data_IF_364908744529
#
_entry.id   IF_364908744529
#
_cell.length_a   1.000
_cell.length_b   1.000
_cell.length_c   1.000
_cell.angle_alpha   90.00
_cell.angle_beta   90.00
_cell.angle_gamma   90.00
#
_symmetry.space_group_name_H-M   'P 1'
#
loop_
_entity.id
_entity.type
_entity.pdbx_description
1 polymer ?
#
# COMPACT_ATOMS: atom_id res chain seq x y z
N UNK A 1 20.10 -0.33 -24.68
CA UNK A 1 21.55 -0.25 -23.43
C UNK A 1 20.70 1.31 -22.55
N UNK A 2 20.37 0.52 -21.04
CA UNK A 2 19.91 0.97 -20.15
C UNK A 2 20.86 2.06 -19.58
N UNK A 3 20.86 3.38 -19.30
CA UNK A 3 21.60 4.39 -19.16
C UNK A 3 21.58 4.86 -17.80
N UNK A 4 21.09 4.00 -17.12
CA UNK A 4 20.85 4.26 -15.27
C UNK A 4 22.16 4.74 -14.60
N UNK A 5 21.96 5.77 -14.12
CA UNK A 5 23.34 6.40 -13.29
C UNK A 5 22.65 7.15 -11.97
N UNK A 6 23.37 6.55 -10.76
CA UNK A 6 23.10 7.82 -9.45
C UNK A 6 23.90 8.66 -10.21
N UNK A 7 23.67 9.94 -9.29
CA UNK A 7 24.33 11.41 -9.45
C UNK A 7 24.42 11.79 -8.18
N UNK A 8 25.71 12.69 -7.69
CA UNK A 8 25.18 13.37 -6.43
C UNK A 8 24.78 14.76 -6.91
N UNK A 9 23.80 15.20 -6.12
CA UNK A 9 22.92 16.30 -6.49
C UNK A 9 23.65 17.53 -6.79
N UNK A 10 24.70 17.64 -5.84
CA UNK A 10 25.38 18.75 -5.95
C UNK A 10 26.08 18.86 -7.50
N UNK A 11 26.22 17.78 -8.22
CA UNK A 11 27.23 17.71 -9.19
C UNK A 11 26.18 17.30 -10.56
N UNK A 12 24.40 17.73 -9.99
CA UNK A 12 23.74 17.42 -11.02
C UNK A 12 23.77 18.68 -12.44
N UNK A 13 23.81 19.92 -11.63
CA UNK A 13 23.97 20.71 -12.58
C UNK A 13 24.59 20.88 -13.27
N UNK A 14 26.58 20.33 -13.36
CA UNK A 14 27.38 20.43 -14.25
C UNK A 14 27.27 19.29 -14.63
N UNK A 15 26.67 18.35 -15.04
CA UNK A 15 26.30 17.20 -15.76
C UNK A 15 24.96 16.52 -16.28
N UNK A 16 24.22 17.47 -16.43
CA UNK A 16 23.13 17.42 -16.91
C UNK A 16 22.94 18.47 -17.39
N UNK A 17 22.21 18.41 -18.58
CA UNK A 17 21.24 19.82 -19.40
C UNK A 17 20.09 19.91 -18.58
N UNK A 18 19.84 21.09 -18.44
CA UNK A 18 18.09 21.59 -18.12
C UNK A 18 16.60 20.72 -18.45
N UNK A 19 16.65 19.86 -19.38
CA UNK A 19 15.75 19.01 -19.91
C UNK A 19 16.00 17.98 -19.17
N UNK A 20 17.16 17.42 -18.77
CA UNK A 20 17.26 16.07 -18.18
C UNK A 20 16.73 15.67 -17.04
N UNK A 21 16.32 16.78 -16.04
CA UNK A 21 16.10 16.85 -14.72
C UNK A 21 14.26 15.93 -15.33
N UNK A 22 13.60 15.86 -16.24
CA UNK A 22 12.41 15.59 -16.70
C UNK A 22 12.70 13.95 -16.31
N UNK A 23 13.79 13.45 -16.36
CA UNK A 23 14.01 11.93 -16.38
C UNK A 23 15.07 11.34 -15.11
N UNK A 24 14.64 12.14 -14.25
CA UNK A 24 15.06 12.11 -12.49
C UNK A 24 14.11 10.49 -12.35
N UNK A 25 14.18 9.88 -11.44
CA UNK A 25 13.37 8.75 -11.46
C UNK A 25 12.57 8.86 -9.83
N UNK A 26 11.77 9.10 -9.24
CA UNK A 26 11.33 8.51 -7.99
C UNK A 26 12.15 7.61 -7.17
N UNK A 27 12.55 8.18 -6.17
CA UNK A 27 13.12 7.52 -4.73
C UNK A 27 13.42 6.09 -4.97
N UNK A 28 11.89 5.25 -5.04
CA UNK A 28 12.05 3.61 -5.05
C UNK A 28 12.75 3.22 -6.30
N UNK A 29 12.48 3.90 -7.69
CA UNK A 29 12.52 2.68 -8.86
C UNK A 29 14.19 3.71 -8.96
N UNK A 30 14.71 4.82 -8.53
CA UNK A 30 16.30 4.86 -8.66
C UNK A 30 17.03 3.92 -7.51
N UNK A 31 16.35 3.42 -6.60
CA UNK A 31 16.98 2.88 -5.75
C UNK A 31 17.10 0.74 -6.04
N UNK A 32 15.69 0.67 -6.80
CA UNK A 32 15.75 -0.96 -6.75
C UNK A 32 16.50 -1.02 -8.31
N UNK A 33 16.80 0.51 -9.20
CA UNK A 33 17.79 0.15 -10.18
C UNK A 33 19.76 0.15 -9.65
N UNK A 34 19.36 0.83 -8.60
CA UNK A 34 20.92 0.89 -8.09
C UNK A 34 21.22 -0.24 -7.37
N UNK A 35 20.14 -1.24 -6.95
CA UNK A 35 20.39 -2.40 -6.11
C UNK A 35 21.00 -3.64 -7.59
N UNK A 36 21.00 -3.32 -8.91
CA UNK A 36 21.40 -4.19 -9.92
C UNK A 36 22.72 -3.54 -10.17
N UNK A 37 22.46 -2.45 -10.74
CA UNK A 37 23.54 -1.46 -10.88
C UNK A 37 24.63 -0.83 -9.94
N UNK A 38 24.77 -1.00 -8.95
CA UNK A 38 25.46 -0.58 -8.29
C UNK A 38 26.19 -1.52 -6.90
N UNK A 39 27.22 -1.66 -6.85
CA UNK A 39 28.07 -2.69 -5.45
C UNK A 39 27.46 -2.10 -4.52
N UNK A 40 26.30 -2.84 -3.55
CA UNK A 40 25.66 -2.09 -2.49
C UNK A 40 26.04 -3.35 -1.06
N UNK A 41 27.00 -4.29 -1.65
CA UNK A 41 27.82 -5.43 -0.58
C UNK A 41 28.60 -4.27 0.51
N UNK A 42 28.37 -4.06 1.39
CA UNK A 42 29.69 -3.48 2.65
C UNK A 42 30.69 -4.03 2.47
N UNK A 43 30.89 -5.36 2.59
CA UNK A 43 31.82 -5.97 2.57
C UNK A 43 33.14 -5.65 1.42
N UNK A 44 32.46 -5.20 0.03
CA UNK A 44 33.48 -5.10 -0.79
C UNK A 44 34.22 -3.61 -0.47
N UNK A 45 33.94 -2.85 0.68
CA UNK A 45 34.41 -1.58 1.17
C UNK A 45 34.85 -2.09 1.87
N UNK A 46 36.15 -1.79 2.51
CA UNK A 46 37.02 -1.15 3.74
C UNK A 46 36.80 -0.34 4.71
N UNK A 47 35.65 0.71 4.36
CA UNK A 47 34.89 1.72 5.24
C UNK A 47 33.82 2.21 4.09
N UNK A 48 33.15 2.50 4.40
CA UNK A 48 31.70 3.26 3.71
C UNK A 48 31.17 4.45 4.68
N UNK A 49 31.23 5.50 3.57
CA UNK A 49 30.66 6.62 4.74
C UNK A 49 29.41 6.99 4.29
N UNK A 50 28.62 7.76 4.38
CA UNK A 50 27.11 8.10 4.67
C UNK A 50 27.28 8.84 3.14
N UNK A 51 28.44 9.29 2.83
CA UNK A 51 28.39 10.82 1.85
C UNK A 51 28.93 9.98 0.74
N UNK A 52 29.68 8.54 0.92
CA UNK A 52 29.86 7.72 -0.54
C UNK A 52 28.89 7.34 -1.17
N UNK A 53 29.35 7.59 -2.66
CA UNK A 53 28.37 6.92 -4.01
C UNK A 53 28.84 5.66 -4.15
N UNK A 54 27.97 4.40 -4.39
CA UNK A 54 28.67 2.84 -4.25
C UNK A 54 29.48 2.53 -5.69
N UNK A 55 30.03 2.06 -5.67
CA UNK A 55 30.89 1.34 -6.74
C UNK A 55 29.77 1.18 -8.10
N UNK A 56 30.12 1.67 -9.50
CA UNK A 56 29.10 0.89 -10.53
C UNK A 56 29.68 -0.33 -10.91
N UNK A 57 28.51 -1.96 -10.61
CA UNK A 57 28.81 -2.71 -10.64
C UNK A 57 30.13 -3.10 -12.58
N UNK A 58 31.29 -3.47 -12.72
CA UNK A 58 31.49 -3.81 -13.80
C UNK A 58 30.82 -5.25 -14.49
N UNK A 59 30.80 -5.45 -15.79
CA UNK A 59 30.59 -6.81 -16.78
C UNK A 59 29.43 -6.20 -17.36
N UNK A 60 28.84 -7.24 -17.84
CA UNK A 60 27.43 -7.32 -18.82
C UNK A 60 25.87 -7.34 -17.89
N UNK A 61 26.32 -6.00 -16.82
CA UNK A 61 24.41 -5.85 -16.29
C UNK A 61 23.89 -5.45 -16.91
N UNK A 62 22.44 -5.76 -16.84
CA UNK A 62 20.75 -5.16 -17.42
C UNK A 62 20.37 -5.70 -16.37
N UNK A 63 18.99 -4.87 -16.39
CA UNK A 63 17.80 -4.97 -16.01
C UNK A 63 17.42 -6.08 -15.59
N UNK A 64 17.26 -7.29 -15.99
CA UNK A 64 17.06 -8.20 -15.02
C UNK A 64 18.14 -9.45 -14.80
N UNK A 65 19.55 -8.70 -14.39
CA UNK A 65 20.35 -9.25 -13.44
C UNK A 65 19.99 -8.78 -11.85
N UNK A 66 20.63 -9.98 -11.25
CA UNK A 66 20.30 -10.05 -9.98
C UNK A 66 20.35 -8.64 -8.85
N UNK A 67 19.71 -8.24 -8.25
CA UNK A 67 19.21 -7.11 -7.23
C UNK A 67 20.31 -8.04 -6.10
N UNK A 68 21.32 -6.62 -5.54
CA UNK A 68 21.37 -7.42 -4.22
C UNK A 68 20.24 -7.15 -3.16
N UNK A 69 20.21 -7.66 -2.23
CA UNK A 69 19.18 -7.89 -1.17
C UNK A 69 19.52 -7.32 -0.04
N UNK A 70 19.35 -6.44 0.74
CA UNK A 70 20.17 -6.26 2.10
C UNK A 70 20.51 -7.63 3.14
N UNK A 71 21.44 -7.45 3.74
CA UNK A 71 21.93 -8.50 5.08
C UNK A 71 21.32 -8.80 6.09
N UNK A 72 20.94 -9.52 6.07
CA UNK A 72 19.82 -10.03 7.65
C UNK A 72 20.00 -8.79 8.77
N UNK A 73 19.01 -8.83 9.34
CA UNK A 73 18.70 -7.83 10.49
C UNK A 73 19.76 -8.04 11.80
N UNK A 74 20.21 -7.02 11.96
CA UNK A 74 21.54 -6.76 13.15
C UNK A 74 22.59 -7.00 12.52
N UNK A 75 23.13 -7.04 11.59
CA UNK A 75 24.25 -7.01 10.18
C UNK A 75 24.11 -5.41 9.95
N UNK A 76 25.47 -5.21 9.93
CA UNK A 76 25.81 -4.03 9.20
C UNK A 76 25.82 -3.52 7.60
N UNK A 77 24.89 -2.61 6.89
CA UNK A 77 25.19 -2.91 5.47
C UNK A 77 24.85 -1.74 4.93
N UNK A 78 26.13 -1.02 5.38
CA UNK A 78 26.42 0.43 5.44
C UNK A 78 26.26 1.03 3.87
N UNK A 79 26.77 0.31 2.77
CA UNK A 79 26.83 0.64 1.24
C UNK A 79 24.89 0.25 0.44
N UNK A 80 24.07 -0.61 1.50
CA UNK A 80 22.99 -0.73 1.06
C UNK A 80 22.20 0.80 1.80
N UNK A 81 22.04 0.55 3.33
CA UNK A 81 21.40 1.56 3.83
C UNK A 81 21.82 3.36 3.98
N UNK A 82 22.74 3.31 3.92
CA UNK A 82 22.92 4.81 3.18
C UNK A 82 22.85 5.17 1.97
N UNK A 83 23.07 4.43 1.01
CA UNK A 83 22.60 4.68 -0.23
C UNK A 83 20.96 4.87 -0.32
N UNK A 84 20.24 3.92 0.43
CA UNK A 84 18.69 4.16 -0.19
C UNK A 84 18.48 5.47 0.94
N UNK A 85 18.95 5.99 2.04
CA UNK A 85 18.74 7.18 2.44
C UNK A 85 18.93 8.08 1.88
N UNK A 86 20.21 8.20 0.76
CA UNK A 86 20.87 9.28 0.23
C UNK A 86 19.86 9.50 -0.71
N UNK A 87 19.39 8.43 -1.35
CA UNK A 87 18.31 8.56 -2.64
C UNK A 87 16.67 9.16 -2.57
N UNK A 88 16.81 8.45 -1.06
CA UNK A 88 15.08 8.93 -0.39
C UNK A 88 15.23 10.71 -0.05
N UNK A 89 16.31 11.15 0.63
CA UNK A 89 16.54 12.49 0.71
C UNK A 89 17.15 13.65 -0.13
N UNK A 90 17.06 13.03 -1.40
CA UNK A 90 17.41 13.79 -2.75
C UNK A 90 19.10 14.20 -2.65
N UNK A 91 19.97 13.41 -1.86
CA UNK A 91 21.59 13.62 -1.79
C UNK A 91 21.88 12.88 -3.27
N UNK A 92 21.48 11.99 -3.45
CA UNK A 92 21.52 10.91 -4.50
C UNK A 92 20.66 10.89 -5.64
N UNK A 93 20.43 11.01 -6.62
CA UNK A 93 19.36 11.05 -8.05
C UNK A 93 19.75 10.16 -8.63
N UNK A 94 18.69 9.04 -8.82
CA UNK A 94 18.49 7.84 -10.47
C UNK A 94 18.75 8.73 -11.47
N UNK A 95 18.84 8.63 -12.19
CA UNK A 95 18.69 9.15 -14.36
C UNK A 95 18.56 8.19 -15.09
N UNK A 96 17.54 7.98 -16.09
CA UNK A 96 17.80 7.25 -16.97
C UNK A 96 17.43 7.56 -18.38
N UNK A 97 17.70 9.10 -18.88
CA UNK A 97 17.74 9.73 -20.48
C UNK A 97 17.33 8.26 -21.36
N UNK A 98 17.82 7.16 -21.14
CA UNK A 98 17.20 5.80 -22.12
C UNK A 98 15.85 5.90 -22.16
N UNK A 99 15.30 6.15 -21.41
CA UNK A 99 13.79 6.07 -20.55
C UNK A 99 12.90 6.81 -21.31
N UNK A 100 11.89 6.47 -21.86
CA UNK A 100 10.75 7.62 -21.83
C UNK A 100 9.88 8.64 -21.13
N UNK A 101 9.75 9.19 -21.09
CA UNK A 101 8.99 9.70 -20.01
C UNK A 101 7.61 9.14 -19.57
N UNK A 102 7.51 8.97 -18.43
CA UNK A 102 6.21 8.11 -17.45
C UNK A 102 5.83 8.51 -16.03
N UNK A 103 4.70 8.63 -16.06
CA UNK A 103 4.61 9.23 -14.69
C UNK A 103 4.43 8.47 -13.60
N UNK A 104 4.82 7.35 -13.73
CA UNK A 104 4.85 6.28 -12.46
C UNK A 104 6.42 6.44 -12.06
N UNK A 105 7.33 6.96 -12.89
CA UNK A 105 8.98 6.96 -12.81
C UNK A 105 9.05 7.89 -12.47
N UNK A 106 8.29 9.14 -13.16
CA UNK A 106 9.08 10.38 -13.05
C UNK A 106 8.45 10.93 -12.96
N UNK A 107 9.04 11.58 -11.15
CA UNK A 107 8.20 12.83 -10.60
C UNK A 107 8.11 14.29 -11.51
N UNK A 108 9.11 14.30 -12.08
CA UNK A 108 9.52 15.54 -12.86
C UNK A 108 8.82 15.69 -14.00
N UNK A 109 8.26 16.87 -14.59
CA UNK A 109 8.24 17.27 -16.55
C UNK A 109 8.13 19.08 -15.70
N UNK A 110 8.08 19.22 -17.36
CA UNK A 110 8.09 20.53 -18.07
C UNK A 110 6.55 21.03 -18.45
N UNK A 111 6.10 22.29 -17.46
CA UNK A 111 4.54 22.27 -17.92
C UNK A 111 4.74 23.41 -19.41
N UNK A 112 3.74 23.74 -19.78
CA UNK A 112 3.22 24.44 -21.15
C UNK A 112 4.52 26.39 -20.88
N UNK A 113 4.74 26.13 -20.18
CA UNK A 113 5.76 27.15 -19.90
C UNK A 113 7.00 27.04 -19.45
N UNK A 114 7.35 25.97 -20.01
CA UNK A 114 8.84 25.20 -19.48
C UNK A 114 8.93 25.66 -18.08
N UNK A 115 8.26 25.77 -17.09
CA UNK A 115 8.78 25.69 -15.74
C UNK A 115 8.67 24.21 -15.43
N UNK A 116 9.41 23.47 -14.29
CA UNK A 116 9.84 22.35 -13.92
C UNK A 116 8.35 22.10 -12.62
N UNK A 117 7.60 21.11 -13.16
CA UNK A 117 6.36 20.69 -12.00
C UNK A 117 7.11 19.54 -11.36
N UNK A 118 6.65 19.08 -10.60
CA UNK A 118 6.52 17.91 -9.28
C UNK A 118 5.38 17.73 -9.30
N UNK A 119 5.42 16.31 -9.51
CA UNK A 119 4.20 15.72 -9.31
C UNK A 119 4.36 14.05 -9.23
N UNK A 120 4.58 13.52 -8.47
CA UNK A 120 4.78 11.97 -7.71
C UNK A 120 3.54 11.20 -7.81
N UNK A 121 3.88 10.19 -8.35
CA UNK A 121 3.09 9.08 -7.86
C UNK A 121 3.16 8.52 -6.88
N UNK A 122 2.22 8.54 -5.88
CA UNK A 122 2.86 8.43 -4.61
C UNK A 122 3.34 9.59 -3.78
N UNK A 123 2.90 10.17 -3.34
CA UNK A 123 4.10 11.23 -2.25
C UNK A 123 4.46 10.46 -0.86
N UNK A 124 5.53 9.91 -1.04
CA UNK A 124 5.81 9.46 0.51
C UNK A 124 7.36 9.37 0.44
N UNK A 125 8.11 10.21 0.24
CA UNK A 125 9.08 10.12 0.25
C UNK A 125 9.67 11.95 1.34
N UNK A 126 10.75 11.74 1.60
CA UNK A 126 11.37 12.92 2.46
C UNK A 126 11.24 14.02 1.44
N UNK A 127 10.37 15.19 1.95
CA UNK A 127 10.59 16.42 1.42
C UNK A 127 11.33 17.20 0.88
N UNK A 128 13.04 17.04 1.67
CA UNK A 128 13.78 17.44 0.47
C UNK A 128 14.64 16.75 -1.00
N UNK A 129 13.60 16.28 -0.95
CA UNK A 129 14.08 15.48 -2.10
C UNK A 129 13.74 16.33 -3.47
N UNK A 130 12.21 16.95 -3.19
CA UNK A 130 11.94 17.98 -4.42
C UNK A 130 12.80 18.79 -4.43
N UNK A 131 12.92 19.94 -2.98
CA UNK A 131 13.47 20.81 -2.97
C UNK A 131 15.22 20.97 -3.08
N UNK A 132 15.51 19.63 -3.20
CA UNK A 132 17.10 19.40 -3.34
C UNK A 132 17.62 19.37 -4.96
N UNK A 133 16.43 19.14 -5.78
CA UNK A 133 15.91 18.44 -7.24
C UNK A 133 15.56 19.89 -7.47
N UNK A 134 14.82 20.97 -7.66
CA UNK A 134 14.65 21.93 -7.52
C UNK A 134 15.47 23.03 -7.42
N UNK A 135 16.36 23.09 -6.34
CA UNK A 135 17.68 23.69 -6.30
C UNK A 135 18.56 23.65 -7.43
N UNK A 136 19.15 22.22 -7.76
CA UNK A 136 20.18 21.77 -8.19
C UNK A 136 19.20 21.83 -9.92
N UNK A 137 18.10 21.67 -10.08
CA UNK A 137 17.70 22.85 -11.29
C UNK A 137 17.98 24.30 -11.76
N UNK A 138 17.63 24.53 -10.96
CA UNK A 138 17.84 26.80 -11.18
C UNK A 138 18.93 26.87 -10.87
N UNK A 139 19.97 26.02 -10.45
CA UNK A 139 21.30 26.06 -10.35
C UNK A 139 21.68 25.68 -12.23
N UNK A 140 21.39 24.26 -12.80
CA UNK A 140 21.62 24.16 -13.85
C UNK A 140 21.09 25.50 -15.11
N UNK A 141 19.86 25.81 -14.75
CA UNK A 141 18.93 26.43 -15.68
C UNK A 141 19.98 27.73 -16.17
N UNK A 142 20.72 28.45 -14.95
CA UNK A 142 21.44 29.42 -14.77
C UNK A 142 23.14 29.35 -15.23
N UNK A 143 23.60 28.23 -15.35
CA UNK A 143 24.66 28.00 -15.71
C UNK A 143 24.80 27.42 -17.34
N UNK A 144 23.58 27.07 -17.67
CA UNK A 144 23.06 27.22 -19.34
C UNK A 144 22.64 28.61 -19.55
N UNK A 145 22.61 29.17 -20.61
CA UNK A 145 21.53 30.36 -21.46
C UNK A 145 20.23 30.72 -20.96
N UNK A 146 19.91 30.28 -19.89
CA UNK A 146 18.44 30.72 -18.90
C UNK A 146 17.43 29.88 -20.33
N UNK A 147 17.48 29.13 -21.40
CA UNK A 147 16.50 28.80 -22.03
C UNK A 147 15.78 27.99 -21.20
N UNK A 148 14.78 27.87 -20.97
CA UNK A 148 13.80 27.12 -20.45
C UNK A 148 13.47 25.61 -21.17
N UNK A 149 13.46 24.52 -21.01
CA UNK A 149 13.26 23.22 -21.41
C UNK A 149 12.02 23.78 -22.76
N UNK A 150 11.59 22.63 -23.25
CA UNK A 150 10.31 22.73 -23.88
C UNK A 150 9.42 21.69 -22.90
N UNK A 151 7.84 21.92 -23.43
CA UNK A 151 7.02 21.22 -22.52
C UNK A 151 7.72 19.50 -22.45
N UNK A 152 7.54 18.78 -21.88
CA UNK A 152 7.65 17.24 -21.67
C UNK A 152 6.83 16.68 -22.51
N UNK A 153 6.94 15.25 -23.14
CA UNK A 153 6.09 15.40 -23.68
C UNK A 153 5.50 14.17 -23.46
N UNK A 154 4.19 14.17 -22.42
CA UNK A 154 4.12 13.28 -21.77
C UNK A 154 3.06 12.18 -23.06
N UNK A 155 3.71 10.58 -22.62
CA UNK A 155 3.07 9.82 -23.17
C UNK A 155 1.75 9.39 -22.50
N UNK A 156 0.25 9.90 -23.44
CA UNK A 156 -0.80 9.16 -22.85
C UNK A 156 -0.77 8.51 -23.54
N UNK A 157 -1.49 7.49 -23.03
CA UNK A 157 -1.61 5.92 -23.10
C UNK A 157 -3.01 5.94 -24.59
N UNK A 158 -2.48 6.95 -25.04
CA UNK A 158 -3.54 6.85 -26.17
C UNK A 158 -3.09 7.05 -27.58
N UNK A 159 -1.76 6.40 -27.87
CA UNK A 159 -1.21 7.03 -29.14
C UNK A 159 -0.87 5.70 -29.75
N UNK A 160 -2.02 4.96 -30.33
CA UNK A 160 -2.06 3.50 -31.28
C UNK A 160 -2.61 4.60 -32.81
N UNK A 161 -2.02 4.63 -34.03
CA UNK A 161 -2.52 5.09 -35.11
C UNK A 161 -3.63 5.55 -35.54
N UNK A 162 -3.58 6.71 -36.10
CA UNK A 162 -4.97 7.21 -36.33
C UNK A 162 -6.09 6.77 -37.41
N UNK A 163 -5.44 5.94 -37.88
CA UNK A 163 -6.62 5.38 -38.97
C UNK A 163 -7.86 3.97 -38.29
N UNK A 164 -7.59 4.27 -36.92
CA UNK A 164 -8.46 3.07 -36.62
C UNK A 164 -9.24 4.27 -35.52
N UNK A 165 -9.72 5.13 -35.99
CA UNK A 165 -10.22 6.20 -35.00
C UNK A 165 -12.16 6.61 -35.56
N UNK A 166 -12.44 4.84 -35.70
CA UNK A 166 -13.73 4.58 -36.09
C UNK A 166 -14.22 3.62 -35.65
N UNK A 167 -13.14 3.36 -34.01
CA UNK A 167 -14.03 2.77 -33.23
C UNK A 167 -13.65 2.85 -31.68
N UNK A 168 -12.86 3.43 -31.08
CA UNK A 168 -12.49 3.79 -29.80
C UNK A 168 -13.67 3.87 -28.90
N UNK A 169 -14.44 2.82 -28.47
CA UNK A 169 -15.86 2.83 -27.61
C UNK A 169 -14.48 3.74 -26.32
N UNK A 170 -15.82 5.21 -25.80
CA UNK A 170 -15.36 5.66 -24.52
C UNK A 170 -15.01 4.64 -23.75
N UNK A 171 -13.47 4.46 -22.75
CA UNK A 171 -13.47 3.67 -22.09
C UNK A 171 -14.17 3.66 -20.39
N UNK A 172 -15.32 3.61 -20.45
CA UNK A 172 -16.74 3.82 -19.72
C UNK A 172 -17.42 2.86 -19.44
N UNK A 173 -16.59 1.57 -19.89
CA UNK A 173 -16.92 0.22 -19.72
C UNK A 173 -17.08 -0.11 -17.90
N UNK A 174 -17.91 -1.49 -17.88
CA UNK A 174 -17.99 -2.08 -16.68
C UNK A 174 -16.78 -2.45 -16.26
N UNK A 175 -15.51 -3.33 -17.18
CA UNK A 175 -14.21 -3.40 -16.80
C UNK A 175 -13.57 -2.14 -16.41
N UNK A 176 -13.44 -1.27 -17.18
CA UNK A 176 -12.94 -0.01 -16.53
C UNK A 176 -13.37 0.41 -15.07
N UNK A 177 -14.73 0.39 -14.68
CA UNK A 177 -14.97 0.46 -13.66
C UNK A 177 -14.51 -0.35 -12.51
N UNK A 178 -14.41 -1.61 -12.73
CA UNK A 178 -14.21 -3.17 -11.88
C UNK A 178 -12.41 -2.35 -12.01
N UNK A 179 -12.03 -2.20 -12.50
CA UNK A 179 -10.21 -1.58 -12.17
C UNK A 179 -10.33 -0.50 -11.56
N UNK A 180 -10.59 0.19 -11.71
CA UNK A 180 -10.87 1.31 -10.64
C UNK A 180 -11.49 1.25 -9.49
N UNK A 181 -11.75 0.25 -8.98
CA UNK A 181 -12.78 0.12 -7.77
C UNK A 181 -11.45 -0.89 -7.11
N UNK A 182 -10.56 -1.96 -7.96
CA UNK A 182 -9.28 -2.68 -7.11
C UNK A 182 -8.37 -1.36 -7.16
N UNK A 183 -8.11 -0.71 -8.31
CA UNK A 183 -7.24 0.36 -7.88
C UNK A 183 -7.92 1.32 -6.86
N UNK A 184 -8.78 1.75 -6.26
CA UNK A 184 -9.29 2.48 -5.42
C UNK A 184 -8.67 1.36 -3.73
N UNK A 185 -9.45 0.53 -3.67
CA UNK A 185 -8.95 -0.58 -2.30
C UNK A 185 -7.05 -0.61 -2.32
N UNK A 186 -6.72 -1.35 -3.51
CA UNK A 186 -4.66 -0.71 -3.79
C UNK A 186 -4.26 0.26 -2.97
N UNK A 187 -4.66 1.02 -3.01
CA UNK A 187 -4.21 2.79 -3.08
C UNK A 187 -5.07 3.22 -1.94
N UNK A 188 -5.67 2.39 -0.92
CA UNK A 188 -6.32 3.06 -0.26
C UNK A 188 -7.32 4.31 -0.01
N UNK A 189 -7.55 4.98 -1.73
CA UNK A 189 -8.33 6.23 -2.08
C UNK A 189 -9.63 5.38 -2.75
N UNK A 190 -10.85 4.99 -1.73
CA UNK A 190 -11.58 4.28 -2.69
C UNK A 190 -12.83 5.62 -3.06
N UNK A 191 -13.02 6.78 -2.52
CA UNK A 191 -13.71 7.78 -2.82
C UNK A 191 -12.95 8.87 -4.31
N UNK A 192 -11.81 8.41 -4.45
CA UNK A 192 -11.04 9.35 -5.35
C UNK A 192 -10.98 8.59 -6.68
N UNK A 193 -11.11 7.24 -6.42
CA UNK A 193 -11.32 6.48 -7.84
C UNK A 193 -12.57 6.14 -8.30
N UNK A 194 -13.37 6.37 -6.66
CA UNK A 194 -14.91 6.24 -7.55
C UNK A 194 -15.53 7.72 -8.11
N UNK A 195 -14.92 8.61 -7.83
CA UNK A 195 -15.43 9.91 -8.76
C UNK A 195 -14.39 9.69 -10.25
N UNK A 196 -13.27 9.00 -10.46
CA UNK A 196 -12.77 8.51 -11.54
C UNK A 196 -14.35 7.98 -12.39
N UNK A 197 -14.46 7.49 -11.76
CA UNK A 197 -15.24 6.11 -12.44
C UNK A 197 -16.51 7.14 -12.72
N UNK A 198 -17.30 7.89 -11.96
CA UNK A 198 -18.32 8.63 -11.52
C UNK A 198 -17.89 9.83 -13.29
N UNK A 199 -16.41 10.34 -13.41
CA UNK A 199 -16.30 11.25 -14.52
C UNK A 199 -16.31 10.27 -16.18
N UNK A 200 -15.70 9.29 -16.10
CA UNK A 200 -15.64 8.13 -16.98
C UNK A 200 -16.95 8.27 -17.50
N UNK A 201 -18.20 8.22 -16.88
CA UNK A 201 -19.74 8.00 -17.26
C UNK A 201 -20.10 6.31 -17.11
N UNK A 202 -20.87 6.38 -18.40
CA UNK A 202 -21.10 5.13 -19.22
C UNK A 202 -21.57 4.27 -17.98
N UNK A 203 -21.45 3.06 -18.20
CA UNK A 203 -21.09 1.98 -17.41
C UNK A 203 -19.68 1.41 -16.68
N UNK A 204 -18.71 2.58 -16.29
CA UNK A 204 -17.58 2.64 -15.17
C UNK A 204 -18.20 3.07 -13.94
N UNK A 205 -19.36 3.15 -13.83
CA UNK A 205 -20.23 3.46 -12.29
C UNK A 205 -20.55 2.04 -11.65
N UNK A 206 -21.26 1.39 -13.02
CA UNK A 206 -22.07 0.12 -12.49
C UNK A 206 -20.82 -1.31 -12.47
N UNK A 207 -19.74 -0.91 -13.67
CA UNK A 207 -18.62 -2.08 -13.08
C UNK A 207 -17.70 -1.62 -11.65
N UNK A 208 -18.02 -0.38 -11.39
CA UNK A 208 -17.25 -0.05 -10.09
C UNK A 208 -17.92 -0.54 -9.28
N UNK A 209 -19.24 -0.51 -9.16
CA UNK A 209 -20.27 -0.67 -7.87
C UNK A 209 -20.42 -2.76 -7.86
N UNK A 210 -20.42 -3.23 -9.20
CA UNK A 210 -20.20 -3.93 -9.29
C UNK A 210 -19.30 -5.13 -8.19
N UNK A 211 -17.61 -4.00 -8.28
CA UNK A 211 -16.88 -4.77 -7.02
C UNK A 211 -17.04 -4.09 -5.58
N UNK A 212 -17.56 -2.96 -5.63
CA UNK A 212 -17.96 -2.15 -4.10
C UNK A 212 -19.51 -1.92 -4.01
N UNK A 213 -20.44 -3.34 -4.05
CA UNK A 213 -21.57 -2.61 -3.84
C UNK A 213 -21.73 -3.36 -2.16
N UNK A 214 -23.28 -3.76 -1.90
CA UNK A 214 -23.62 -4.00 -0.26
C UNK A 214 -23.44 -5.77 -0.02
N UNK A 215 -23.33 -6.35 -1.34
CA UNK A 215 -23.29 -7.68 -1.59
C UNK A 215 -21.69 -8.08 -1.70
N UNK A 216 -21.28 -7.65 -2.24
CA UNK A 216 -19.60 -7.69 -2.22
C UNK A 216 -18.37 -6.71 -1.65
N UNK A 217 -18.81 -6.17 -1.08
CA UNK A 217 -18.23 -5.09 -0.09
C UNK A 217 -18.17 -6.12 1.08
N UNK A 218 -17.00 -7.10 1.45
CA UNK A 218 -16.99 -8.54 1.84
C UNK A 218 -16.23 -9.49 1.39
N UNK A 219 -16.47 -9.48 0.15
CA UNK A 219 -15.78 -10.37 -0.70
C UNK A 219 -14.22 -10.38 -1.05
N UNK A 220 -12.79 -10.29 -0.27
CA UNK A 220 -11.74 -10.14 -0.31
C UNK A 220 -11.48 -9.60 -1.67
N UNK A 221 -11.33 -8.31 -2.07
CA UNK A 221 -11.36 -8.10 -3.35
C UNK A 221 -10.25 -7.83 -4.30
N UNK A 222 -9.31 -8.47 -3.74
CA UNK A 222 -8.25 -9.02 -4.46
C UNK A 222 -8.95 -10.51 -5.33
N UNK A 223 -9.12 -11.03 -3.96
CA UNK A 223 -9.88 -12.66 -4.86
C UNK A 223 -11.29 -12.50 -5.93
N UNK A 224 -12.17 -11.44 -5.46
CA UNK A 224 -13.07 -11.30 -6.46
C UNK A 224 -12.59 -11.01 -7.82
N UNK A 225 -11.88 -9.90 -7.83
CA UNK A 225 -11.22 -9.52 -9.16
C UNK A 225 -10.71 -10.42 -9.81
N UNK A 226 -10.23 -11.17 -8.97
CA UNK A 226 -9.52 -12.61 -9.83
C UNK A 226 -10.00 -13.82 -9.98
N UNK A 227 -11.40 -14.39 -9.29
CA UNK A 227 -12.33 -14.85 -9.38
C UNK A 227 -13.26 -14.62 -10.48
N UNK A 228 -13.34 -13.11 -10.99
CA UNK A 228 -14.40 -12.95 -11.93
C UNK A 228 -13.39 -13.04 -13.38
N UNK A 229 -12.08 -12.74 -13.24
CA UNK A 229 -11.22 -13.47 -14.19
C UNK A 229 -11.64 -14.65 -14.42
N UNK A 230 -11.61 -15.26 -15.51
CA UNK A 230 -12.25 -17.26 -15.72
C UNK A 230 -11.19 -17.88 -15.41
N UNK A 231 -10.16 -17.25 -14.61
CA UNK A 231 -9.04 -18.44 -14.01
C UNK A 231 -8.73 -18.51 -12.90
N UNK A 232 -8.63 -20.16 -12.52
CA UNK A 232 -8.74 -20.60 -11.20
C UNK A 232 -7.28 -20.01 -10.77
N UNK A 233 -7.48 -19.54 -9.37
CA UNK A 233 -6.07 -19.68 -9.14
C UNK A 233 -6.24 -20.69 -7.80
N UNK A 234 -5.58 -21.25 -7.26
CA UNK A 234 -5.11 -21.89 -6.20
C UNK A 234 -5.37 -21.42 -5.31
N UNK A 235 -5.45 -22.25 -4.21
CA UNK A 235 -5.93 -21.89 -2.77
C UNK A 235 -4.21 -21.24 -2.15
N UNK A 236 -3.51 -21.73 -2.59
CA UNK A 236 -2.55 -20.82 -2.33
C UNK A 236 -2.11 -19.45 -2.31
N UNK A 237 -2.61 -18.78 -2.99
CA UNK A 237 -2.37 -17.16 -3.10
C UNK A 237 -3.29 -16.26 -2.77
N UNK A 238 -4.24 -16.70 -2.04
CA UNK A 238 -4.47 -15.82 -1.18
C UNK A 238 -3.88 -15.50 0.35
N UNK A 239 -3.82 -15.82 0.62
CA UNK A 239 -2.65 -15.44 1.92
C UNK A 239 -1.92 -14.47 2.37
N UNK A 240 -1.93 -13.40 1.22
CA UNK A 240 -1.30 -11.81 1.03
C UNK A 240 -2.02 -10.70 0.88
N UNK A 241 -3.37 -10.65 1.35
CA UNK A 241 -4.29 -9.86 1.24
C UNK A 241 -4.35 -9.31 2.48
N UNK A 242 -3.87 -8.00 2.48
CA UNK A 242 -3.13 -7.17 3.67
C UNK A 242 -4.51 -5.76 3.87
N UNK A 243 -5.98 -6.20 3.40
CA UNK A 243 -6.45 -5.20 3.03
C UNK A 243 -7.83 -5.18 2.66
N UNK A 244 -8.59 -4.84 3.17
CA UNK A 244 -10.23 -5.00 3.24
C UNK A 244 -10.91 -4.16 3.35
N UNK A 245 -12.18 -4.30 2.63
CA UNK A 245 -13.53 -2.68 2.54
C UNK A 245 -14.41 -3.01 2.80
N UNK A 246 -14.83 -2.91 4.16
CA UNK A 246 -16.42 -3.57 4.83
C UNK A 246 -17.31 -2.05 4.27
N UNK A 247 -18.32 -2.35 5.06
CA UNK A 247 -19.57 -1.19 4.98
C UNK A 247 -20.03 -1.36 6.11
N UNK A 248 -20.16 0.50 6.59
CA UNK A 248 -20.88 0.85 7.50
C UNK A 248 -21.68 2.13 7.69
N UNK A 249 -23.51 1.63 7.45
CA UNK A 249 -24.52 2.60 6.93
C UNK A 249 -24.33 3.18 5.78
N UNK A 250 -23.86 2.12 4.50
CA UNK A 250 -23.61 2.66 3.01
C UNK A 250 -22.04 2.60 2.87
N UNK A 251 -21.38 3.39 3.67
CA UNK A 251 -20.07 4.34 3.52
C UNK A 251 -19.03 3.10 3.38
N UNK A 252 -18.25 3.20 2.92
CA UNK A 252 -16.93 2.02 2.28
C UNK A 252 -16.26 2.88 3.54
N UNK A 253 -15.37 1.15 4.59
CA UNK A 253 -14.84 1.38 5.50
C UNK A 253 -13.22 0.38 4.61
N UNK A 254 -11.84 1.18 4.63
CA UNK A 254 -10.74 0.45 4.41
C UNK A 254 -10.16 -0.11 5.74
N UNK A 255 -10.03 -1.17 5.58
CA UNK A 255 -9.07 -1.81 6.96
C UNK A 255 -8.02 -2.49 5.97
N UNK A 256 -6.70 -1.70 7.06
CA UNK A 256 -5.57 -2.32 6.94
C UNK A 256 -4.67 -3.56 7.49
N UNK A 257 -4.09 -4.26 7.03
CA UNK A 257 -3.13 -5.00 8.24
C UNK A 257 -4.11 -6.24 8.87
N UNK A 258 -4.97 -6.86 7.48
CA UNK A 258 -5.77 -7.95 7.89
C UNK A 258 -5.43 -9.23 7.34
N UNK A 259 -5.48 -9.95 7.28
CA UNK A 259 -5.39 -11.58 6.94
C UNK A 259 -6.77 -11.73 6.65
N UNK A 260 -7.04 -12.32 5.04
CA UNK A 260 -7.94 -13.09 4.56
C UNK A 260 -7.78 -14.08 4.05
N UNK A 261 -8.27 -15.07 4.72
CA UNK A 261 -8.42 -16.41 4.58
C UNK A 261 -9.62 -17.15 4.42
N UNK A 262 -8.98 -18.34 3.49
CA UNK A 262 -10.46 -18.99 3.12
C UNK A 262 -10.41 -20.27 4.94
N UNK A 263 -11.82 -20.05 5.86
CA UNK A 263 -12.22 -20.88 6.67
C UNK A 263 -13.42 -21.79 6.17
N UNK A 264 -13.29 -23.38 7.26
CA UNK A 264 -14.36 -24.27 6.79
C UNK A 264 -15.16 -23.57 8.27
N UNK A 265 -16.29 -22.48 7.51
CA UNK A 265 -16.88 -22.30 9.32
C UNK A 265 -17.72 -23.26 9.41
N UNK A 266 -17.65 -24.16 10.89
CA UNK A 266 -18.67 -25.01 11.38
C UNK A 266 -19.89 -23.76 11.98
N UNK A 267 -21.25 -23.99 12.25
CA UNK A 267 -21.72 -23.30 13.36
C UNK A 267 -22.20 -23.79 14.50
N UNK A 268 -21.52 -23.81 15.38
CA UNK A 268 -21.77 -24.06 16.84
C UNK A 268 -23.06 -24.09 17.61
N UNK A 269 -23.41 -25.18 19.00
CA UNK A 269 -24.56 -24.71 19.64
C UNK A 269 -24.88 -22.96 20.05
N UNK A 270 -26.18 -23.01 20.10
CA UNK A 270 -26.61 -21.70 21.23
C UNK A 270 -25.50 -22.03 22.53
N UNK A 271 -25.80 -23.09 23.23
CA UNK A 271 -25.32 -23.54 24.09
C UNK A 271 -23.77 -23.57 24.54
N UNK A 272 -23.46 -24.01 23.25
CA UNK A 272 -21.24 -23.88 23.62
C UNK A 272 -21.29 -22.49 23.78
N UNK A 273 -22.12 -21.79 22.42
CA UNK A 273 -21.60 -20.20 22.58
C UNK A 273 -21.68 -19.42 23.47
N UNK A 274 -22.65 -19.34 24.17
CA UNK A 274 -23.39 -19.22 25.62
C UNK A 274 -22.37 -19.22 26.55
N UNK A 275 -21.56 -20.94 26.81
CA UNK A 275 -20.86 -21.39 27.71
C UNK A 275 -19.52 -19.87 27.52
N UNK A 276 -18.90 -19.98 26.35
CA UNK A 276 -17.54 -19.40 26.00
C UNK A 276 -17.79 -17.78 25.89
N UNK A 277 -19.09 -17.37 25.66
CA UNK A 277 -19.83 -16.07 25.81
C UNK A 277 -19.45 -15.54 27.80
N UNK A 278 -20.19 -16.11 28.17
CA UNK A 278 -20.15 -16.05 29.98
C UNK A 278 -18.74 -15.75 30.26
N UNK A 279 -18.12 -17.17 29.99
CA UNK A 279 -16.70 -17.32 30.34
C UNK A 279 -15.80 -16.02 29.76
N UNK A 280 -16.21 -15.42 28.60
CA UNK A 280 -15.29 -13.82 28.22
C UNK A 280 -15.72 -12.84 28.41
N UNK A 281 -17.15 -12.76 29.06
CA UNK A 281 -17.32 -11.65 29.50
C UNK A 281 -17.13 -11.47 30.94
N UNK A 282 -17.34 -12.48 31.85
CA UNK A 282 -16.57 -12.41 32.92
C UNK A 282 -15.21 -11.89 33.78
N UNK A 283 -14.19 -13.03 32.78
CA UNK A 283 -12.99 -12.97 33.23
C UNK A 283 -11.72 -12.88 31.99
N UNK A 284 -12.27 -13.34 30.97
CA UNK A 284 -10.87 -13.17 30.02
C UNK A 284 -10.21 -11.95 29.17
N UNK A 285 -11.84 -11.40 29.28
CA UNK A 285 -11.80 -9.76 28.48
C UNK A 285 -11.14 -8.95 29.62
N UNK A 286 -11.18 -8.92 31.10
CA UNK A 286 -11.22 -8.13 31.92
C UNK A 286 -9.82 -8.18 32.01
N UNK A 287 -8.81 -9.73 31.69
CA UNK A 287 -8.05 -10.04 31.98
C UNK A 287 -7.02 -9.44 30.73
N UNK A 288 -7.42 -9.82 29.47
CA UNK A 288 -6.58 -9.54 28.28
C UNK A 288 -6.40 -7.62 28.06
N UNK A 289 -8.01 -7.26 28.92
CA UNK A 289 -7.33 -5.81 28.60
C UNK A 289 -6.36 -5.02 30.07
N UNK A 290 -6.43 -5.92 31.48
CA UNK A 290 -5.33 -5.55 32.02
C UNK A 290 -3.84 -5.86 31.58
N UNK A 291 -3.86 -6.71 31.02
CA UNK A 291 -2.77 -6.70 30.45
C UNK A 291 -2.05 -6.13 29.22
N UNK A 292 -3.18 -5.90 28.85
CA UNK A 292 -2.80 -4.60 27.52
C UNK A 292 -2.32 -3.39 27.80
N UNK A 293 -2.91 -2.69 29.09
CA UNK A 293 -2.77 -1.40 29.06
C UNK A 293 -1.73 -0.98 29.96
N UNK A 294 -0.82 -1.57 29.82
CA UNK A 294 0.67 -1.65 30.52
C UNK A 294 1.40 -2.20 29.14
N UNK A 295 1.10 -2.02 28.12
CA UNK A 295 1.83 -2.29 26.92
C UNK A 295 2.58 -1.01 26.14
N UNK A 296 3.71 -1.02 25.63
CA UNK A 296 3.89 0.70 24.56
C UNK A 296 2.82 0.85 23.82
N UNK A 297 2.18 -0.07 23.02
CA UNK A 297 1.57 0.03 22.33
C UNK A 297 -0.03 0.81 22.82
N UNK A 298 -0.67 0.07 23.87
CA UNK A 298 -1.35 1.26 24.80
C UNK A 298 -1.37 2.35 24.80
N UNK A 299 0.17 2.55 25.87
CA UNK A 299 0.28 3.87 26.22
C UNK A 299 1.06 4.69 24.97
N UNK A 300 0.88 4.76 23.77
CA UNK A 300 1.34 6.02 22.76
C UNK A 300 -0.66 5.48 22.13
N UNK A 301 -1.41 4.68 22.14
CA UNK A 301 -2.71 4.86 21.43
C UNK A 301 -3.93 5.84 22.54
N UNK A 302 -3.73 5.69 23.80
CA UNK A 302 -4.92 5.75 24.72
C UNK A 302 -4.41 6.72 25.18
N UNK A 303 -5.47 7.77 25.81
CA UNK A 303 -5.49 8.43 27.17
C UNK A 303 -5.45 7.71 28.27
N UNK A 304 -4.72 9.13 29.55
CA UNK A 304 -4.59 8.18 30.50
C UNK A 304 -5.83 7.57 31.41
N UNK A 305 -7.04 8.40 30.95
CA UNK A 305 -8.19 8.08 31.41
C UNK A 305 -9.16 6.97 30.65
N UNK A 306 -8.81 6.31 29.37
CA UNK A 306 -8.47 4.98 28.46
C UNK A 306 -7.68 3.54 29.38
N UNK A 307 -6.67 4.96 29.40
CA UNK A 307 -5.57 3.22 30.46
C UNK A 307 -6.26 3.17 31.81
N UNK A 308 -6.61 4.22 32.28
CA UNK A 308 -6.90 3.46 33.94
C UNK A 308 -8.57 2.59 33.53
N UNK A 309 -9.53 2.83 32.55
CA UNK A 309 -10.20 2.07 31.91
C UNK A 309 -10.08 0.56 31.68
N UNK A 310 -8.95 0.62 30.81
CA UNK A 310 -8.18 -0.52 31.02
C UNK A 310 -7.98 -1.72 32.09
N UNK A 311 -7.18 -0.78 32.74
CA UNK A 311 -6.36 -1.64 33.68
C UNK A 311 -7.62 -1.82 35.29
N UNK A 312 -8.31 -1.27 34.88
CA UNK A 312 -9.97 -1.95 35.64
C UNK A 312 -10.44 -3.16 34.91
N UNK A 313 -10.06 -3.72 33.74
CA UNK A 313 -10.76 -4.42 32.60
C UNK A 313 -11.98 -3.94 32.19
N UNK A 314 -12.01 -2.52 32.16
CA UNK A 314 -12.98 -2.50 31.13
C UNK A 314 -12.67 -1.53 29.55
N UNK A 315 -13.32 -1.74 28.59
CA UNK A 315 -12.78 -0.99 27.07
C UNK A 315 -13.02 0.24 27.48
N UNK A 316 -11.66 0.96 26.83
CA UNK A 316 -11.88 2.15 27.09
C UNK A 316 -12.98 3.25 26.15
N UNK A 317 -12.88 3.90 26.00
CA UNK A 317 -14.16 4.54 25.57
C UNK A 317 -13.68 4.48 23.98
N UNK A 318 -15.59 4.10 23.17
CA UNK A 318 -15.11 3.81 21.87
C UNK A 318 -14.31 2.85 21.30
N UNK A 319 -14.10 1.75 22.27
CA UNK A 319 -13.30 0.44 21.85
C UNK A 319 -14.25 -0.93 22.27
N UNK A 320 -14.14 -1.75 21.46
CA UNK A 320 -14.40 -2.65 21.68
C UNK A 320 -13.19 -3.75 21.85
N UNK A 321 -13.47 -5.05 22.92
CA UNK A 321 -12.29 -6.61 22.36
C UNK A 321 -13.05 -7.33 21.42
N UNK A 322 -12.76 -7.42 20.38
CA UNK A 322 -13.50 -8.50 19.38
C UNK A 322 -12.37 -9.60 19.46
N UNK A 323 -13.25 -10.98 18.74
CA UNK A 323 -12.59 -12.14 18.65
C UNK A 323 -12.39 -12.42 17.06
N UNK A 324 -11.31 -12.49 16.40
CA UNK A 324 -10.88 -12.80 15.08
C UNK A 324 -11.55 -13.79 14.63
N UNK A 325 -11.32 -15.25 15.15
CA UNK A 325 -12.32 -16.18 14.74
C UNK A 325 -13.29 -15.94 15.81
N UNK A 326 -14.98 -16.36 15.65
CA UNK A 326 -15.66 -16.25 16.29
C UNK A 326 -16.01 -16.83 17.49
N UNK A 327 -16.71 -17.12 18.43
CA UNK A 327 -17.13 -17.94 19.45
C UNK A 327 -18.35 -18.75 18.65
N UNK A 328 -18.93 -18.24 18.11
CA UNK A 328 -20.20 -19.28 17.43
C UNK A 328 -19.52 -20.56 16.25
N UNK A 329 -18.48 -20.38 15.80
CA UNK A 329 -17.31 -20.99 15.08
C UNK A 329 -15.89 -21.66 15.88
N UNK A 330 -15.18 -22.13 15.29
CA UNK A 330 -13.86 -23.25 15.84
C UNK A 330 -12.76 -21.31 16.70
N UNK A 331 -13.71 -20.45 16.58
CA UNK A 331 -13.25 -19.43 17.81
C UNK A 331 -12.94 -19.86 19.56
N UNK A 332 -12.28 -19.31 19.76
CA UNK A 332 -11.78 -19.45 21.61
C UNK A 332 -11.58 -18.25 21.92
N UNK A 333 -11.92 -18.56 23.42
CA UNK A 333 -11.14 -16.99 24.30
C UNK A 333 -9.59 -17.44 24.88
N UNK A 334 -9.02 -17.60 23.85
CA UNK A 334 -7.50 -17.35 23.87
C UNK A 334 -6.88 -16.15 23.65
N UNK A 335 -5.83 -15.37 24.43
CA UNK A 335 -5.64 -13.46 23.94
C UNK A 335 -5.30 -13.77 22.73
N UNK A 336 -4.46 -14.84 21.78
CA UNK A 336 -4.17 -14.58 20.91
C UNK A 336 -5.56 -14.36 19.53
N UNK A 337 -6.57 -15.15 20.02
CA UNK A 337 -7.89 -14.78 19.10
C UNK A 337 -8.63 -13.81 19.54
N UNK A 338 -7.82 -12.59 20.70
CA UNK A 338 -8.51 -11.67 20.82
C UNK A 338 -7.85 -10.03 20.16
N UNK A 339 -8.38 -8.89 19.81
CA UNK A 339 -8.09 -7.75 19.46
C UNK A 339 -8.38 -6.62 20.07
N UNK A 340 -7.94 -5.47 20.43
CA UNK A 340 -9.16 -4.48 20.63
C UNK A 340 -8.80 -3.38 19.97
N UNK A 341 -10.73 -3.14 19.30
CA UNK A 341 -10.58 -2.28 18.03
C UNK A 341 -11.76 -1.58 18.24
N UNK A 342 -11.42 -0.14 17.72
CA UNK A 342 -11.99 1.06 17.38
C UNK A 342 -13.14 0.74 17.05
N UNK A 343 -14.42 1.07 17.74
CA UNK A 343 -15.97 0.46 17.56
C UNK A 343 -16.10 1.31 16.01
N UNK A 344 -16.04 2.34 16.01
CA UNK A 344 -16.59 3.07 14.64
C UNK A 344 -15.48 3.56 14.54
N UNK A 345 -15.10 2.95 12.76
CA UNK A 345 -15.72 2.22 11.66
C UNK A 345 -15.56 0.81 11.64
N UNK A 346 -14.43 0.41 12.29
CA UNK A 346 -14.01 -0.70 11.96
C UNK A 346 -14.63 -1.84 12.70
N UNK A 347 -14.79 -2.19 13.62
CA UNK A 347 -15.59 -3.03 14.27
C UNK A 347 -17.00 -3.08 13.66
N UNK A 348 -17.24 -2.60 13.46
CA UNK A 348 -19.09 -2.12 12.75
C UNK A 348 -18.74 -2.69 10.99
N UNK A 349 -17.72 -2.40 10.69
CA UNK A 349 -17.26 -2.49 9.36
C UNK A 349 -16.90 -4.41 9.28
N UNK A 350 -15.68 -5.06 10.49
CA UNK A 350 -15.77 -6.01 10.39
C UNK A 350 -16.77 -7.19 10.53
N UNK A 351 -17.65 -6.95 11.86
CA UNK A 351 -18.78 -7.39 12.15
C UNK A 351 -19.87 -7.41 10.61
N UNK A 352 -20.35 -6.32 9.94
CA UNK A 352 -21.58 -6.89 9.45
C UNK A 352 -20.88 -7.67 8.59
N UNK A 353 -19.65 -7.67 7.78
CA UNK A 353 -19.07 -8.25 6.77
C UNK A 353 -18.98 -10.09 7.49
N UNK A 354 -18.46 -10.24 8.47
CA UNK A 354 -18.47 -11.82 9.12
C UNK A 354 -19.85 -12.24 9.35
N UNK A 355 -20.73 -11.03 9.77
CA UNK A 355 -22.49 -11.59 9.99
C UNK A 355 -22.88 -11.66 8.87
N UNK A 356 -23.02 -11.13 7.82
CA UNK A 356 -23.19 -11.86 6.18
C UNK A 356 -22.97 -12.49 6.01
N UNK A 357 -21.45 -13.28 5.95
CA UNK A 357 -21.47 -14.68 5.31
C UNK A 357 -21.53 -16.12 6.02
N UNK A 358 -22.14 -15.67 7.27
CA UNK A 358 -22.55 -16.49 8.18
C UNK A 358 -24.48 -16.71 7.86
N UNK A 359 -24.91 -15.86 7.41
CA UNK A 359 -25.89 -15.57 7.51
C UNK A 359 -26.86 -17.07 6.86
N UNK A 360 -27.93 -17.31 7.70
CA UNK A 360 -28.81 -18.22 7.64
C UNK A 360 -27.92 -19.83 7.76
N UNK A 361 -27.12 -19.83 8.45
CA UNK A 361 -26.86 -21.23 8.60
C UNK A 361 -27.00 -21.94 10.34
N UNK A 362 -27.34 -23.48 9.85
CA UNK A 362 -27.74 -23.78 10.94
C UNK A 362 -27.01 -24.31 11.62
N UNK A 363 -27.23 -24.86 12.93
CA UNK A 363 -26.47 -25.77 13.94
C UNK A 363 -25.85 -26.64 13.07
N UNK A 364 -24.80 -27.35 13.13
CA UNK A 364 -23.54 -27.92 12.55
C UNK A 364 -23.55 -27.88 11.03
N UNK A 365 -24.07 -26.89 9.91
CA UNK A 365 -23.58 -26.69 9.00
C UNK A 365 -22.12 -26.08 8.80
N UNK A 366 -21.66 -26.81 7.97
CA UNK A 366 -20.15 -26.36 7.43
C UNK A 366 -19.99 -25.73 6.36
N UNK A 367 -19.80 -24.12 6.29
CA UNK A 367 -19.59 -23.79 4.88
C UNK A 367 -17.80 -23.14 4.80
N UNK A 368 -17.16 -22.89 3.40
CA UNK A 368 -16.06 -22.50 3.22
C UNK A 368 -16.58 -21.06 2.50
N UNK A 369 -15.82 -20.33 4.16
CA UNK A 369 -16.33 -18.84 3.31
C UNK A 369 -14.74 -18.07 3.89
N UNK A 370 -14.53 -16.86 2.99
CA UNK A 370 -13.57 -15.69 3.28
C UNK A 370 -13.75 -15.27 4.43
N UNK A 371 -12.55 -15.45 5.24
CA UNK A 371 -12.77 -14.97 6.67
C UNK A 371 -11.80 -13.47 6.88
N UNK A 372 -12.11 -12.78 7.78
CA UNK A 372 -11.10 -11.66 8.17
C UNK A 372 -10.72 -11.13 9.12
N UNK A 373 -9.39 -11.22 9.21
CA UNK A 373 -8.63 -11.26 10.61
C UNK A 373 -7.69 -10.28 10.94
N UNK A 374 -8.14 -9.13 11.71
CA UNK A 374 -7.62 -8.10 11.57
C UNK A 374 -6.00 -8.52 12.81
N UNK A 375 -5.00 -8.38 12.31
CA UNK A 375 -3.56 -8.31 12.95
C UNK A 375 -3.60 -7.43 14.05
N UNK A 376 -2.21 -8.11 14.46
CA UNK A 376 -2.00 -7.27 16.25
C UNK A 376 -2.67 -7.27 17.37
N UNK A 377 -2.83 -6.57 18.14
CA UNK A 377 -3.42 -6.84 19.74
C UNK A 377 -4.33 -5.36 20.08
N UNK A 378 -3.83 -4.15 19.29
CA UNK A 378 -4.62 -2.84 18.59
C UNK A 378 -5.06 -2.67 17.55
N UNK A 379 -6.87 -2.40 17.11
CA UNK A 379 -6.68 -1.85 15.95
C UNK A 379 -7.77 -0.93 15.80
N UNK A 380 -7.26 0.70 14.58
CA UNK A 380 -6.29 0.29 14.23
C UNK A 380 -4.74 0.32 14.59
N UNK A 381 -3.69 -0.07 14.05
CA UNK A 381 -2.38 0.11 14.48
C UNK A 381 -2.24 1.73 14.45
#
# INVERSE_FOLDING_TARGET
MHNFRLIMIWDAARVLNPEDFQYILRPEVAFERARIYYDLDSDNYSYFSLQQMPNRKNGFINPFSAKYDRKCNGMYDGAYDHTQHNIDIGWFIGIDESEKWDYFKHPFYFDENGDLVYDCFMEHWHSWFEMKVREAYKKCLNDHPGRKPAPTKKIYFSDVPIQHAQSAKTINSKAAGRLLAAGGVYNGNIEGFRKTAEQLGGEAVQGYDQVLNEQTAGTAIAVASILLSKRSIELGDVQDITKFVGKVRGDSVLLQNVEVTQINYVKRTAEETAILRKEFNSTVKKSFLKGLSNTPEAMNKFSPEMLERMSIGRNPDGWQVHHKLPLDDSGTNTFHNLILMKNDPYHQALTNYQFNMTRDMIVGESRIVPWVKPQGTIYPK
#
